data_IF_393089930882
#
_entry.id   IF_393089930882
#
_cell.length_a   1.000
_cell.length_b   1.000
_cell.length_c   1.000
_cell.angle_alpha   90.00
_cell.angle_beta   90.00
_cell.angle_gamma   90.00
#
_symmetry.space_group_name_H-M   'P 1'
#
loop_
_entity.id
_entity.type
_entity.pdbx_description
1 polymer ?
#
# COMPACT_ATOMS: atom_id res chain seq x y z
N UNK A 1 -21.75 -11.07 3.06
CA UNK A 1 -21.53 -10.75 4.32
C UNK A 1 -21.89 -9.64 5.25
N UNK A 2 -22.99 -9.72 6.31
CA UNK A 2 -23.51 -9.10 7.39
C UNK A 2 -22.35 -7.31 6.95
N UNK A 3 -21.41 -7.32 7.45
CA UNK A 3 -20.55 -6.47 8.16
C UNK A 3 -20.38 -5.38 7.04
N UNK A 4 -20.69 -5.46 5.98
CA UNK A 4 -20.83 -4.26 5.30
C UNK A 4 -22.35 -3.79 4.85
N UNK A 5 -23.05 -4.10 5.06
CA UNK A 5 -24.31 -3.79 4.87
C UNK A 5 -24.77 -2.26 5.21
N UNK A 6 -23.86 -1.33 6.21
CA UNK A 6 -23.95 -0.18 6.03
C UNK A 6 -23.21 0.53 4.69
N UNK A 7 -22.54 -0.03 4.35
CA UNK A 7 -21.96 0.55 3.15
C UNK A 7 -22.69 0.13 1.91
N UNK A 8 -23.23 -0.88 1.69
CA UNK A 8 -24.61 -1.65 1.05
C UNK A 8 -25.68 -0.03 1.18
N UNK A 9 -25.82 -0.22 2.06
CA UNK A 9 -27.14 0.75 2.19
C UNK A 9 -26.82 2.13 1.53
N UNK A 10 -25.54 3.01 1.65
CA UNK A 10 -25.53 4.15 1.54
C UNK A 10 -25.30 3.89 0.01
N UNK A 11 -24.46 3.28 -0.55
CA UNK A 11 -24.35 3.12 -1.90
C UNK A 11 -25.72 2.68 -2.95
N UNK A 12 -26.62 2.10 -2.22
CA UNK A 12 -27.95 2.19 -2.69
C UNK A 12 -28.73 3.19 -2.72
N UNK A 13 -28.49 4.10 -1.70
CA UNK A 13 -29.43 5.28 -1.85
C UNK A 13 -28.41 6.61 -2.93
N UNK A 14 -27.40 6.01 -3.42
CA UNK A 14 -27.09 6.64 -4.47
C UNK A 14 -26.87 6.56 -5.91
N UNK A 15 -27.68 5.18 -5.64
CA UNK A 15 -27.89 4.29 -6.89
C UNK A 15 -27.48 3.90 -7.55
N UNK A 16 -26.30 3.12 -6.93
CA UNK A 16 -25.24 2.13 -6.66
C UNK A 16 -26.22 0.74 -6.73
N UNK A 17 -26.10 -0.41 -7.49
CA UNK A 17 -26.46 -1.77 -7.03
C UNK A 17 -24.88 -2.37 -6.00
N UNK A 18 -24.86 -2.84 -5.04
CA UNK A 18 -24.03 -3.54 -4.64
C UNK A 18 -24.46 -5.05 -3.99
N UNK A 19 -23.52 -5.55 -4.69
CA UNK A 19 -23.74 -7.54 -4.27
C UNK A 19 -22.07 -8.39 -3.67
N UNK A 20 -23.01 -8.71 -2.56
CA UNK A 20 -21.84 -9.39 -1.55
C UNK A 20 -21.90 -11.19 -2.20
N UNK A 21 -20.57 -10.89 -3.06
CA UNK A 21 -20.40 -12.41 -3.10
C UNK A 21 -19.79 -13.29 -1.93
N UNK A 22 -20.79 -14.51 -1.90
CA UNK A 22 -20.00 -15.51 -0.79
C UNK A 22 -19.51 -16.49 -1.12
N UNK A 23 -18.15 -16.24 -0.35
CA UNK A 23 -17.16 -16.94 -0.60
C UNK A 23 -16.61 -17.89 0.46
N UNK A 24 -17.61 -17.89 1.60
CA UNK A 24 -17.03 -18.92 2.51
C UNK A 24 -16.96 -20.20 2.38
N UNK A 25 -17.21 -20.65 1.46
CA UNK A 25 -16.60 -22.34 0.97
C UNK A 25 -15.56 -22.22 0.89
N UNK A 26 -15.07 -21.09 0.67
CA UNK A 26 -12.85 -21.22 0.40
C UNK A 26 -12.64 -20.99 1.41
N UNK A 27 -13.51 -20.25 2.60
CA UNK A 27 -12.81 -20.23 3.93
C UNK A 27 -13.03 -21.21 5.10
N UNK A 28 -13.49 -21.91 4.54
CA UNK A 28 -13.96 -22.63 6.24
C UNK A 28 -13.46 -24.20 6.06
N UNK A 29 -12.35 -24.08 4.87
CA UNK A 29 -11.47 -25.81 5.08
C UNK A 29 -10.63 -25.87 6.22
N UNK A 30 -10.78 -27.15 6.62
CA UNK A 30 -9.44 -27.79 8.05
C UNK A 30 -8.55 -27.96 7.13
N UNK A 31 -8.29 -27.84 5.46
CA UNK A 31 -7.64 -28.62 4.46
C UNK A 31 -6.46 -26.84 4.58
N UNK A 32 -7.21 -25.82 4.96
CA UNK A 32 -6.36 -24.56 5.12
C UNK A 32 -5.22 -24.76 6.06
N UNK A 33 -5.46 -25.54 7.13
CA UNK A 33 -4.39 -26.09 8.53
C UNK A 33 -3.90 -27.31 7.98
N UNK A 34 -3.70 -28.18 7.31
CA UNK A 34 -3.48 -29.20 6.70
C UNK A 34 -2.93 -29.44 5.31
N UNK A 35 -2.39 -27.97 4.08
CA UNK A 35 -1.96 -28.11 3.00
C UNK A 35 -3.39 -27.74 2.62
N UNK A 36 -4.33 -27.30 2.26
CA UNK A 36 -5.27 -27.20 1.74
C UNK A 36 -5.42 -26.39 0.43
N UNK A 37 -5.95 -25.36 -0.17
CA UNK A 37 -5.48 -24.92 -1.45
C UNK A 37 -5.24 -23.61 -1.07
N UNK A 38 -3.58 -23.76 -1.40
CA UNK A 38 -2.90 -22.94 -1.97
C UNK A 38 -3.00 -21.84 -3.12
N UNK A 39 -2.62 -20.81 -2.60
CA UNK A 39 -2.73 -19.76 -3.57
C UNK A 39 -4.29 -19.51 -3.70
N UNK A 40 -5.29 -19.52 -3.18
CA UNK A 40 -6.79 -19.29 -3.10
C UNK A 40 -7.46 -18.01 -3.85
N UNK A 41 -6.63 -16.83 -3.57
CA UNK A 41 -6.95 -16.10 -3.92
C UNK A 41 -6.89 -15.52 -5.17
N UNK A 42 -6.40 -16.34 -6.38
CA UNK A 42 -6.73 -16.17 -7.60
C UNK A 42 -8.06 -17.19 -8.22
N UNK A 43 -8.92 -17.99 -7.30
CA UNK A 43 -9.95 -18.86 -6.91
C UNK A 43 -11.28 -17.72 -6.32
N UNK A 44 -10.85 -17.05 -5.55
CA UNK A 44 -11.34 -15.49 -5.26
C UNK A 44 -11.65 -14.70 -6.72
N UNK A 45 -10.32 -14.22 -6.70
CA UNK A 45 -10.23 -13.57 -8.13
C UNK A 45 -11.44 -13.89 -9.16
N UNK A 46 -11.39 -15.02 -9.89
CA UNK A 46 -12.31 -15.70 -10.59
C UNK A 46 -13.25 -15.65 -10.50
N UNK A 47 -14.16 -16.09 -9.26
CA UNK A 47 -15.22 -16.56 -9.04
C UNK A 47 -15.49 -14.95 -8.91
N UNK A 48 -15.34 -13.72 -8.88
CA UNK A 48 -16.18 -12.56 -8.74
C UNK A 48 -16.16 -12.51 -10.67
N UNK A 49 -15.72 -12.83 -11.72
CA UNK A 49 -15.59 -12.96 -12.64
C UNK A 49 -16.67 -13.65 -13.32
N UNK A 50 -17.17 -14.63 -12.61
CA UNK A 50 -17.80 -15.96 -13.28
C UNK A 50 -19.37 -14.99 -12.75
N UNK A 51 -19.62 -14.57 -11.52
CA UNK A 51 -20.31 -13.88 -11.06
C UNK A 51 -21.07 -12.70 -12.00
N UNK A 52 -19.87 -11.87 -12.67
CA UNK A 52 -20.38 -10.65 -13.13
C UNK A 52 -20.98 -11.15 -14.35
N UNK A 53 -20.39 -12.19 -15.54
CA UNK A 53 -20.82 -13.02 -16.08
C UNK A 53 -22.23 -13.18 -16.18
N UNK A 54 -22.41 -14.28 -14.65
CA UNK A 54 -23.81 -14.53 -14.32
C UNK A 54 -24.50 -12.94 -14.81
N UNK A 55 -24.68 -11.88 -13.55
CA UNK A 55 -25.29 -10.55 -13.71
C UNK A 55 -25.37 -10.19 -15.37
N UNK A 56 -24.11 -9.88 -16.29
CA UNK A 56 -24.59 -9.88 -17.41
C UNK A 56 -25.74 -10.74 -18.19
N UNK A 57 -25.94 -11.94 -17.79
CA UNK A 57 -26.65 -12.70 -18.47
C UNK A 57 -27.84 -12.41 -18.10
N UNK A 58 -28.30 -12.25 -16.80
CA UNK A 58 -29.69 -11.71 -16.12
C UNK A 58 -30.03 -10.54 -16.77
N UNK A 59 -28.66 -9.32 -16.77
CA UNK A 59 -29.32 -8.19 -17.30
C UNK A 59 -30.00 -8.38 -18.71
N UNK A 60 -29.24 -8.98 -19.84
CA UNK A 60 -29.92 -9.39 -21.11
C UNK A 60 -30.90 -10.21 -21.31
N UNK A 61 -31.46 -11.13 -19.86
CA UNK A 61 -32.75 -12.42 -20.20
C UNK A 61 -33.69 -11.59 -20.01
N UNK A 62 -34.64 -12.24 -21.11
CA UNK A 62 -36.23 -11.51 -20.76
C UNK A 62 -36.94 -12.13 -19.83
N UNK A 63 -37.82 -11.07 -19.44
CA UNK A 63 -38.57 -11.88 -18.00
C UNK A 63 -37.97 -11.84 -16.38
N UNK A 64 -36.78 -11.76 -16.68
CA UNK A 64 -35.61 -11.73 -15.36
C UNK A 64 -35.93 -10.51 -14.09
N UNK A 65 -35.67 -10.35 -13.27
CA UNK A 65 -35.96 -9.16 -12.25
C UNK A 65 -34.75 -8.37 -13.05
N UNK A 66 -33.74 -8.30 -12.90
CA UNK A 66 -32.85 -7.51 -13.10
C UNK A 66 -32.26 -7.13 -15.09
N UNK A 67 -33.16 -7.62 -15.69
CA UNK A 67 -33.48 -7.14 -17.33
C UNK A 67 -33.38 -5.62 -17.22
N UNK A 68 -32.16 -5.38 -18.19
CA UNK A 68 -31.86 -3.91 -18.31
C UNK A 68 -31.68 -3.13 -17.39
N UNK A 69 -31.52 -3.47 -15.87
CA UNK A 69 -31.62 -2.59 -15.24
C UNK A 69 -29.77 -2.49 -14.30
N UNK A 70 -29.02 -3.50 -15.14
CA UNK A 70 -27.44 -3.40 -14.63
C UNK A 70 -26.88 -2.25 -15.47
N UNK A 71 -26.06 -1.45 -15.33
CA UNK A 71 -25.19 -0.76 -16.32
C UNK A 71 -24.07 -1.41 -15.82
N UNK A 72 -23.88 -2.24 -17.24
CA UNK A 72 -22.38 -3.03 -17.23
C UNK A 72 -21.59 -2.12 -17.80
N UNK A 73 -21.37 -1.12 -18.08
CA UNK A 73 -20.24 -0.25 -18.44
C UNK A 73 -19.61 0.40 -17.58
N UNK A 74 -20.17 0.61 -16.06
CA UNK A 74 -19.43 0.99 -15.40
C UNK A 74 -19.61 0.01 -14.03
N UNK A 75 -18.75 -0.93 -14.01
CA UNK A 75 -18.49 -1.92 -12.76
C UNK A 75 -17.37 -1.32 -11.91
N UNK A 76 -17.33 -1.95 -10.65
CA UNK A 76 -16.45 -1.74 -9.70
C UNK A 76 -16.55 -2.85 -8.69
N UNK A 77 -14.87 -3.26 -8.16
CA UNK A 77 -15.06 -4.50 -7.40
C UNK A 77 -14.34 -3.81 -6.04
N UNK A 78 -14.79 -4.28 -4.98
CA UNK A 78 -14.35 -4.08 -3.58
C UNK A 78 -14.07 -5.35 -2.85
N UNK A 79 -13.38 -5.49 -2.35
CA UNK A 79 -12.54 -6.37 -1.39
C UNK A 79 -11.62 -6.01 -0.23
N UNK A 80 -11.70 -6.89 0.71
CA UNK A 80 -11.16 -6.63 2.08
C UNK A 80 -9.83 -7.67 2.23
N UNK A 81 -9.09 -7.73 3.25
CA UNK A 81 -8.23 -8.41 3.49
C UNK A 81 -7.66 -9.46 1.88
N UNK A 82 -7.61 -10.76 1.97
CA UNK A 82 -7.71 -11.60 1.17
C UNK A 82 -8.15 -10.88 -0.18
N UNK A 83 -9.41 -10.50 0.09
CA UNK A 83 -10.66 -10.06 -0.72
C UNK A 83 -10.19 -8.88 -1.97
N UNK A 84 -9.42 -8.27 -0.75
CA UNK A 84 -8.53 -7.00 -1.40
C UNK A 84 -7.75 -7.16 -2.43
N UNK A 85 -6.86 -8.62 -2.36
CA UNK A 85 -5.57 -9.37 -3.35
C UNK A 85 -6.43 -9.47 -4.33
N UNK A 86 -7.93 -10.53 -4.27
CA UNK A 86 -8.80 -11.14 -5.01
C UNK A 86 -9.04 -10.13 -5.91
N UNK A 87 -9.87 -9.11 -5.72
CA UNK A 87 -9.94 -7.69 -6.99
C UNK A 87 -9.26 -7.56 -7.50
N UNK A 88 -7.89 -7.39 -7.11
CA UNK A 88 -6.96 -7.42 -8.20
C UNK A 88 -6.08 -8.05 -9.18
N UNK A 89 -6.45 -9.11 -8.88
CA UNK A 89 -6.17 -10.68 -9.91
C UNK A 89 -7.74 -10.57 -10.66
N UNK A 90 -9.08 -10.56 -10.02
CA UNK A 90 -9.89 -10.40 -10.72
C UNK A 90 -9.72 -9.15 -12.16
N UNK A 91 -9.23 -7.92 -12.03
CA UNK A 91 -8.62 -7.05 -12.57
C UNK A 91 -8.02 -7.40 -14.01
N UNK A 92 -7.15 -8.25 -13.32
CA UNK A 92 -5.86 -8.56 -14.03
C UNK A 92 -6.44 -9.74 -15.08
N UNK A 93 -7.54 -11.04 -14.34
CA UNK A 93 -7.89 -11.95 -15.19
C UNK A 93 -8.90 -10.96 -16.06
N UNK A 94 -9.62 -10.56 -16.03
CA UNK A 94 -10.31 -9.66 -16.96
C UNK A 94 -9.60 -9.75 -18.21
N UNK A 95 -8.76 -9.08 -18.61
CA UNK A 95 -7.93 -8.78 -19.50
C UNK A 95 -7.11 -9.81 -20.19
N UNK A 96 -6.90 -10.76 -19.24
CA UNK A 96 -6.01 -11.94 -20.02
C UNK A 96 -6.92 -12.83 -20.74
N UNK A 97 -5.75 -13.54 -21.49
CA UNK A 97 -6.52 -14.33 -22.74
C UNK A 97 -6.43 -16.35 -22.09
N UNK A 98 -6.26 -16.03 -21.08
CA UNK A 98 -5.99 -17.28 -20.57
C UNK A 98 -5.68 -17.74 -19.01
N UNK A 99 -6.12 -18.53 -18.02
CA UNK A 99 -5.67 -18.39 -17.05
C UNK A 99 -3.98 -18.69 -16.94
N UNK A 100 -3.45 -17.77 -15.95
CA UNK A 100 -1.60 -17.66 -16.34
C UNK A 100 -0.87 -18.68 -16.00
N UNK A 101 -1.76 -19.61 -14.79
CA UNK A 101 -0.79 -21.09 -14.71
C UNK A 101 -1.03 -22.02 -15.43
N UNK A 102 -2.39 -22.03 -16.32
CA UNK A 102 -2.49 -23.04 -17.21
C UNK A 102 -3.18 -22.78 -18.76
N UNK A 103 -2.82 -22.04 -19.31
CA UNK A 103 -2.97 -22.15 -20.87
C UNK A 103 -4.12 -22.76 -21.26
N UNK A 104 -4.42 -24.08 -20.97
CA UNK A 104 -5.41 -24.67 -21.12
C UNK A 104 -6.77 -24.21 -21.14
N UNK A 105 -6.86 -23.44 -20.52
CA UNK A 105 -8.38 -22.91 -19.38
C UNK A 105 -8.09 -20.86 -20.05
N UNK A 106 -9.12 -21.42 -21.34
CA UNK A 106 -9.19 -20.19 -21.71
C UNK A 106 -10.24 -19.30 -20.78
N UNK A 107 -9.36 -17.89 -20.97
CA UNK A 107 -11.02 -16.71 -20.47
C UNK A 107 -11.22 -15.82 -21.67
N UNK A 108 -12.79 -15.40 -21.04
CA UNK A 108 -13.03 -14.61 -22.43
C UNK A 108 -14.32 -13.81 -21.48
N UNK A 109 -13.23 -12.99 -20.49
CA UNK A 109 -13.96 -12.40 -20.08
C UNK A 109 -13.32 -10.79 -20.82
N UNK A 110 -13.91 -9.52 -20.29
CA UNK A 110 -13.64 -8.44 -20.88
C UNK A 110 -14.63 -7.27 -20.21
N UNK A 111 -14.73 -7.72 -18.85
CA UNK A 111 -16.20 -6.44 -18.45
C UNK A 111 -15.40 -4.88 -18.41
N UNK A 112 -16.38 -4.06 -17.92
CA UNK A 112 -16.25 -2.58 -18.08
C UNK A 112 -15.72 -2.72 -16.51
N UNK A 113 -14.69 -2.53 -16.14
CA UNK A 113 -14.07 -2.83 -14.53
C UNK A 113 -13.58 -1.20 -15.28
N UNK A 114 -14.00 -0.49 -13.92
CA UNK A 114 -13.54 1.15 -13.74
C UNK A 114 -13.14 1.14 -12.87
N UNK A 115 -13.31 0.87 -11.81
CA UNK A 115 -12.52 0.71 -10.44
C UNK A 115 -12.26 -0.30 -9.39
N UNK A 116 -11.28 -0.77 -9.02
CA UNK A 116 -10.90 -1.22 -8.04
C UNK A 116 -11.11 -0.75 -6.21
N UNK A 117 -11.47 -1.68 -5.75
CA UNK A 117 -11.82 -0.42 -4.12
C UNK A 117 -10.62 -1.82 -3.15
N UNK A 118 -9.44 -1.86 -2.27
CA UNK A 118 -8.68 -2.70 -1.83
C UNK A 118 -8.72 -1.95 -0.06
N UNK A 119 -9.55 -2.72 0.98
CA UNK A 119 -9.64 -2.77 2.13
C UNK A 119 -8.79 -3.09 2.96
N UNK A 120 -7.47 -2.59 3.30
CA UNK A 120 -6.62 -3.86 4.35
C UNK A 120 -5.99 -4.84 3.64
N UNK A 121 -5.57 -4.84 2.64
CA UNK A 121 -5.56 -5.95 1.29
C UNK A 121 -3.99 -6.64 2.03
N UNK A 122 -4.22 -8.02 1.80
CA UNK A 122 -2.96 -8.58 1.54
C UNK A 122 -1.85 -8.42 0.11
N UNK A 123 -0.92 -8.78 -0.31
CA UNK A 123 -0.57 -8.84 -1.53
C UNK A 123 0.77 -9.67 -1.65
N UNK A 124 0.61 -10.68 -2.57
CA UNK A 124 1.61 -11.35 -2.67
C UNK A 124 1.32 -12.99 -2.17
N UNK A 125 0.04 -13.66 -1.85
CA UNK A 125 -0.75 -14.66 -1.24
C UNK A 125 -0.80 -15.45 -2.60
N UNK A 126 -0.97 -14.94 -4.13
CA UNK A 126 -0.98 -15.51 -5.16
C UNK A 126 0.19 -14.62 -6.48
N UNK A 127 1.14 -15.27 -6.59
CA UNK A 127 1.98 -15.18 -7.48
C UNK A 127 2.21 -16.11 -9.17
N UNK A 128 0.99 -15.55 -9.95
CA UNK A 128 1.50 -16.33 -11.16
C UNK A 128 2.90 -16.13 -11.93
N UNK A 129 3.48 -17.63 -12.30
CA UNK A 129 4.79 -17.23 -12.70
C UNK A 129 5.77 -16.44 -11.96
N UNK A 130 5.82 -16.88 -10.56
CA UNK A 130 6.65 -15.92 -9.58
C UNK A 130 6.47 -14.30 -9.37
N UNK A 131 5.47 -13.40 -9.79
CA UNK A 131 5.12 -12.32 -9.94
C UNK A 131 3.99 -12.03 -9.49
N UNK A 132 3.90 -10.88 -9.04
CA UNK A 132 2.46 -10.30 -8.50
C UNK A 132 1.61 -9.74 -9.34
N UNK A 133 0.65 -9.29 -9.17
CA UNK A 133 -0.66 -8.90 -10.16
C UNK A 133 -0.02 -7.52 -10.39
N UNK A 134 -0.46 -7.59 -12.07
CA UNK A 134 -0.10 -5.91 -12.52
C UNK A 134 -1.72 -5.70 -13.22
N UNK A 135 -2.03 -4.98 -13.42
CA UNK A 135 -3.22 -4.34 -14.04
C UNK A 135 -2.86 -2.72 -14.71
N UNK A 136 -3.35 -2.45 -15.40
CA UNK A 136 -3.80 -1.09 -16.18
C UNK A 136 -4.85 -0.48 -16.08
N UNK A 137 -5.29 0.59 -16.93
CA UNK A 137 -6.43 1.24 -16.74
C UNK A 137 -7.92 1.20 -16.32
N UNK A 138 -7.43 0.92 -14.32
CA UNK A 138 -8.88 0.81 -13.48
C UNK A 138 -8.07 1.98 -12.74
N UNK A 139 -9.04 2.48 -12.32
CA UNK A 139 -8.84 3.36 -11.01
C UNK A 139 -8.51 2.27 -9.50
N UNK A 140 -8.00 3.10 -8.67
CA UNK A 140 -7.42 2.03 -7.71
C UNK A 140 -7.39 3.13 -6.64
N UNK A 141 -8.33 2.35 -5.18
CA UNK A 141 -8.00 2.77 -4.05
C UNK A 141 -8.23 1.69 -2.75
N UNK A 142 -6.74 1.96 -1.80
CA UNK A 142 -6.62 1.14 -1.02
C UNK A 142 -6.91 1.98 0.43
N UNK A 143 -7.32 1.17 1.35
CA UNK A 143 -7.49 1.95 2.18
C UNK A 143 -6.73 1.02 3.65
N UNK A 144 -5.99 1.12 4.34
CA UNK A 144 -5.05 0.92 5.13
C UNK A 144 -5.30 1.37 6.62
N UNK A 145 -5.16 0.13 7.90
CA UNK A 145 -4.70 1.09 9.10
C UNK A 145 -3.60 1.27 9.65
N UNK A 146 -3.69 1.79 9.89
CA UNK A 146 -1.98 1.83 11.25
C UNK A 146 -1.44 1.34 12.26
N UNK A 147 -2.68 0.37 12.60
CA UNK A 147 -3.21 -0.21 14.10
C UNK A 147 -3.57 -1.72 13.59
N UNK A 148 -3.36 -2.13 12.15
CA UNK A 148 -3.92 -3.49 11.54
C UNK A 148 -2.22 -4.60 12.07
N UNK A 149 -2.94 -5.60 12.77
CA UNK A 149 -2.67 -6.57 13.20
C UNK A 149 -2.40 -7.78 12.78
N UNK A 150 -3.66 -7.83 11.30
CA UNK A 150 -3.16 -8.80 10.97
C UNK A 150 -2.88 -8.50 9.35
N UNK A 151 -3.22 -7.86 8.71
CA UNK A 151 -1.96 -7.27 7.92
C UNK A 151 -0.84 -6.29 8.01
N UNK A 152 -0.04 -6.57 8.80
CA UNK A 152 0.72 -5.72 9.84
C UNK A 152 1.77 -4.07 9.00
N UNK A 153 1.99 -4.71 7.95
CA UNK A 153 2.53 -3.94 6.61
C UNK A 153 1.59 -3.57 5.68
N UNK A 154 2.15 -2.27 4.91
CA UNK A 154 1.21 -1.82 3.97
C UNK A 154 0.80 -2.48 2.43
N UNK A 155 0.71 -3.37 2.66
CA UNK A 155 0.83 -4.07 1.60
C UNK A 155 0.14 -3.46 0.52
N UNK A 156 -1.01 -3.58 0.65
CA UNK A 156 -1.76 -2.42 -0.75
C UNK A 156 -0.90 -1.61 -1.23
N UNK A 157 -0.08 -0.79 -0.68
CA UNK A 157 0.74 0.24 -1.49
C UNK A 157 1.45 -0.82 -2.15
N UNK A 158 2.24 -1.64 -2.42
CA UNK A 158 2.68 -2.78 -3.67
C UNK A 158 1.97 -2.64 -4.72
N UNK A 159 0.31 -2.91 -4.53
CA UNK A 159 -0.39 -2.90 -5.59
C UNK A 159 -0.41 -1.47 -6.11
N UNK A 160 -0.39 -0.60 -5.31
CA UNK A 160 -0.81 0.61 -6.14
C UNK A 160 0.21 1.14 -6.82
N UNK A 161 1.65 1.25 -6.41
CA UNK A 161 3.06 1.31 -7.38
C UNK A 161 3.12 0.63 -8.57
N UNK A 162 2.24 -0.83 -8.85
CA UNK A 162 2.35 -1.71 -9.62
C UNK A 162 1.26 -1.21 -11.06
N UNK A 163 0.35 -0.41 -10.36
CA UNK A 163 -0.58 0.19 -11.18
C UNK A 163 -0.07 1.10 -12.00
N UNK A 164 -0.72 1.15 -13.87
CA UNK A 164 -0.19 1.84 -14.61
C UNK A 164 -1.24 2.70 -15.44
N UNK A 165 -1.47 3.96 -15.90
CA UNK A 165 -2.49 4.27 -16.95
C UNK A 165 -1.41 4.49 -18.16
N UNK A 166 -1.72 3.30 -19.17
CA UNK A 166 -1.52 3.54 -20.58
C UNK A 166 -2.39 3.68 -21.32
N UNK A 167 -3.89 4.28 -21.37
CA UNK A 167 -4.26 4.21 -21.90
C UNK A 167 -4.91 5.97 -22.11
N UNK A 168 -6.13 6.45 -23.43
CA UNK A 168 -6.09 8.01 -23.29
C UNK A 168 -7.49 8.22 -21.98
N UNK A 169 -8.16 7.71 -21.24
CA UNK A 169 -8.55 7.92 -20.67
C UNK A 169 -8.52 8.53 -18.75
N UNK A 170 -9.26 9.45 -18.19
CA UNK A 170 -8.86 9.80 -17.04
C UNK A 170 -8.82 8.59 -16.06
N UNK A 171 -8.25 8.32 -15.78
CA UNK A 171 -7.65 7.33 -14.67
C UNK A 171 -7.10 7.42 -13.08
N UNK A 172 -7.50 7.42 -11.96
CA UNK A 172 -6.27 7.73 -10.81
C UNK A 172 -6.28 6.61 -9.52
N UNK A 173 -5.18 6.64 -9.09
CA UNK A 173 -4.66 5.76 -7.94
C UNK A 173 -4.41 6.57 -6.50
N UNK A 174 -5.47 6.31 -5.31
CA UNK A 174 -5.12 6.67 -4.35
C UNK A 174 -4.85 6.11 -2.62
N UNK A 175 -3.69 6.04 -2.14
CA UNK A 175 -4.08 5.17 -0.91
C UNK A 175 -3.91 6.39 0.16
N UNK A 176 -4.65 5.84 0.83
CA UNK A 176 -5.32 6.46 2.45
C UNK A 176 -4.39 5.45 3.52
N UNK A 177 -3.67 5.65 4.03
CA UNK A 177 -3.11 5.23 5.74
C UNK A 177 -3.94 6.07 6.33
N UNK A 178 -4.30 5.16 7.18
CA UNK A 178 -5.20 5.53 8.59
C UNK A 178 -4.75 5.71 10.27
N UNK A 179 -4.50 6.69 10.81
CA UNK A 179 -3.97 6.22 12.40
C UNK A 179 -5.36 6.16 13.38
N UNK A 180 -4.92 4.66 13.78
CA UNK A 180 -6.09 4.57 14.86
C UNK A 180 -6.87 3.80 14.38
N UNK A 181 -6.70 3.34 12.74
CA UNK A 181 -7.59 2.07 12.50
C UNK A 181 -6.58 0.77 12.43
N UNK A 182 -7.64 -0.50 12.64
CA UNK A 182 -7.08 -1.61 12.47
C UNK A 182 -8.02 -2.40 11.14
N UNK A 183 -7.29 -3.87 11.25
CA UNK A 183 -7.90 -4.75 10.27
C UNK A 183 -9.54 -4.59 9.93
N UNK A 184 -10.18 -5.28 11.27
CA UNK A 184 -11.56 -5.66 11.07
C UNK A 184 -12.48 -5.00 11.63
N UNK A 185 -12.41 -3.28 12.16
CA UNK A 185 -13.40 -2.65 12.12
C UNK A 185 -13.87 -1.89 11.24
N UNK A 186 -13.25 -2.47 9.84
CA UNK A 186 -13.92 -1.64 8.74
C UNK A 186 -15.00 -2.51 8.28
N UNK A 187 -14.84 -3.69 9.45
CA UNK A 187 -16.65 -4.72 8.71
C UNK A 187 -16.68 -4.76 10.40
N UNK A 188 -18.39 -4.53 10.71
CA UNK A 188 -18.79 -4.52 11.67
C UNK A 188 -18.98 -5.34 12.63
N UNK A 189 -18.68 -6.75 11.56
CA UNK A 189 -19.07 -8.20 12.53
C UNK A 189 -17.79 -8.89 13.02
N UNK A 190 -15.99 -8.07 12.72
CA UNK A 190 -14.85 -8.54 12.76
C UNK A 190 -14.54 -7.92 13.87
N UNK A 191 -14.66 -6.95 14.65
CA UNK A 191 -14.17 -5.87 15.53
C UNK A 191 -13.03 -5.74 16.02
N UNK A 192 -12.77 -5.09 16.85
CA UNK A 192 -11.41 -4.68 17.45
C UNK A 192 -10.24 -5.75 17.70
N UNK A 193 -10.15 -6.89 17.36
CA UNK A 193 -9.61 -7.66 17.65
C UNK A 193 -8.88 -8.46 16.40
N UNK A 194 -7.89 -7.81 15.92
CA UNK A 194 -7.54 -8.55 14.60
C UNK A 194 -6.94 -10.00 14.52
N UNK A 195 -6.13 -10.27 15.61
CA UNK A 195 -5.78 -11.35 16.32
C UNK A 195 -6.55 -12.11 17.03
N UNK A 196 -7.00 -13.21 16.87
CA UNK A 196 -7.99 -14.06 17.57
C UNK A 196 -7.10 -14.45 19.05
N UNK A 197 -7.68 -15.21 19.64
CA UNK A 197 -7.40 -15.82 21.11
C UNK A 197 -6.31 -16.76 21.08
N UNK A 198 -5.28 -16.79 21.75
CA UNK A 198 -4.71 -16.00 23.01
C UNK A 198 -4.24 -14.21 22.67
N UNK A 199 -4.03 -13.88 21.62
CA UNK A 199 -3.01 -13.04 21.30
C UNK A 199 -3.83 -11.97 21.57
N UNK A 200 -5.16 -11.63 21.44
CA UNK A 200 -5.57 -10.75 21.59
C UNK A 200 -4.94 -9.48 22.60
N UNK A 201 -5.02 -10.21 23.87
CA UNK A 201 -4.18 -8.67 25.30
C UNK A 201 -3.20 -8.67 25.42
N UNK A 202 -2.17 -8.76 23.99
CA UNK A 202 -1.08 -7.87 24.00
C UNK A 202 -1.23 -7.26 23.22
N UNK A 203 -2.31 -7.19 22.27
CA UNK A 203 -2.58 -5.24 21.28
C UNK A 203 -2.97 -4.37 22.11
N UNK A 204 -2.38 -3.13 21.91
CA UNK A 204 -2.51 -1.79 22.21
C UNK A 204 -3.78 -0.87 21.87
N UNK A 205 -4.69 -1.70 22.10
CA UNK A 205 -6.82 -1.08 21.81
C UNK A 205 -6.62 0.38 21.63
N UNK A 206 -5.83 0.98 22.80
CA UNK A 206 -6.42 2.30 23.14
C UNK A 206 -6.01 3.54 22.04
N UNK A 207 -5.55 3.36 21.50
CA UNK A 207 -5.06 3.68 20.20
C UNK A 207 -6.25 3.76 18.70
N UNK A 208 -6.76 2.61 19.29
CA UNK A 208 -8.07 2.52 18.17
C UNK A 208 -8.84 3.45 17.88
N UNK A 209 -9.37 3.94 16.70
CA UNK A 209 -10.46 4.64 16.68
C UNK A 209 -11.69 4.40 16.89
N UNK A 210 -13.20 4.51 17.44
CA UNK A 210 -14.17 3.62 17.41
C UNK A 210 -14.51 3.18 15.88
N UNK A 211 -15.14 1.53 15.94
CA UNK A 211 -15.99 1.04 14.93
C UNK A 211 -16.53 2.36 14.43
N UNK A 212 -17.61 3.22 14.41
CA UNK A 212 -18.26 4.00 14.38
C UNK A 212 -16.98 5.24 13.56
N UNK A 213 -16.17 5.31 13.57
CA UNK A 213 -15.65 6.50 13.15
C UNK A 213 -14.61 5.67 12.08
N UNK A 214 -14.16 4.49 12.19
CA UNK A 214 -13.61 3.72 11.27
C UNK A 214 -14.53 3.64 10.06
N UNK A 215 -15.73 2.98 10.19
CA UNK A 215 -16.76 3.02 9.16
C UNK A 215 -16.81 3.98 8.49
N UNK A 216 -17.11 5.26 8.93
CA UNK A 216 -17.30 6.50 8.43
C UNK A 216 -16.39 7.25 7.56
N UNK A 217 -15.16 6.74 7.75
CA UNK A 217 -13.71 6.60 6.77
C UNK A 217 -13.72 5.85 5.56
N UNK A 218 -14.35 4.63 5.72
CA UNK A 218 -14.91 3.80 4.77
C UNK A 218 -15.95 4.14 3.52
N UNK A 219 -17.18 4.73 3.90
CA UNK A 219 -17.81 5.22 3.84
C UNK A 219 -17.80 6.42 2.78
N UNK A 220 -17.05 7.56 3.50
CA UNK A 220 -16.58 8.73 3.07
C UNK A 220 -15.74 8.47 1.77
N UNK A 221 -14.56 7.99 1.69
CA UNK A 221 -13.66 7.33 0.68
C UNK A 221 -14.20 6.82 -0.39
N UNK A 222 -14.98 5.17 0.04
CA UNK A 222 -15.38 4.40 -0.87
C UNK A 222 -16.38 4.73 -2.16
N UNK A 223 -17.29 5.50 -1.18
CA UNK A 223 -18.63 6.53 -1.90
C UNK A 223 -18.25 7.37 -2.47
N UNK A 224 -17.51 8.00 -2.35
CA UNK A 224 -16.81 9.02 -2.98
C UNK A 224 -15.98 9.08 -4.53
N UNK A 225 -14.85 7.81 -4.03
CA UNK A 225 -14.28 7.18 -4.93
C UNK A 225 -15.28 6.87 -6.01
N UNK A 226 -16.19 5.40 -5.58
CA UNK A 226 -17.61 5.52 -6.68
C UNK A 226 -17.99 6.53 -7.43
N UNK A 227 -18.38 7.75 -6.51
CA UNK A 227 -18.93 8.63 -7.75
C UNK A 227 -17.76 9.36 -8.59
N UNK A 228 -16.88 9.32 -8.34
CA UNK A 228 -15.79 9.91 -9.39
C UNK A 228 -15.82 9.22 -10.08
N UNK A 229 -15.61 7.54 -10.20
CA UNK A 229 -15.09 6.69 -10.62
C UNK A 229 -16.04 5.68 -12.11
N UNK A 230 -17.57 5.57 -11.49
CA UNK A 230 -18.48 5.38 -12.29
C UNK A 230 -19.80 6.37 -12.52
N UNK A 231 -19.72 7.91 -11.94
CA UNK A 231 -20.68 8.81 -12.29
C UNK A 231 -19.50 9.90 -12.61
N UNK A 232 -18.65 9.80 -12.84
CA UNK A 232 -17.73 11.36 -13.11
C UNK A 232 -17.76 12.51 -12.08
N UNK A 233 -18.09 12.18 -11.41
CA UNK A 233 -18.25 13.98 -10.25
C UNK A 233 -17.07 13.89 -9.47
N UNK A 234 -15.83 14.66 -10.26
CA UNK A 234 -14.76 15.17 -10.24
C UNK A 234 -14.76 15.57 -8.60
N UNK A 235 -15.91 16.74 -8.36
CA UNK A 235 -15.63 17.83 -7.44
C UNK A 235 -15.12 16.82 -6.11
N UNK A 236 -15.39 15.22 -6.09
CA UNK A 236 -14.35 14.65 -5.05
C UNK A 236 -12.88 14.79 -4.82
N UNK A 237 -12.44 14.68 -5.81
CA UNK A 237 -11.21 14.54 -6.56
C UNK A 237 -10.02 15.09 -5.54
N UNK A 238 -10.90 16.80 -4.78
CA UNK A 238 -9.72 17.14 -3.81
C UNK A 238 -9.41 16.13 -2.64
N UNK A 239 -10.12 15.41 -2.13
CA UNK A 239 -10.38 14.73 -1.20
C UNK A 239 -8.98 13.78 -0.94
N UNK A 240 -8.76 12.93 -1.84
CA UNK A 240 -7.97 11.83 -2.26
C UNK A 240 -6.86 12.72 -2.68
N UNK A 241 -6.55 13.94 -3.09
CA UNK A 241 -5.05 14.60 -2.90
C UNK A 241 -4.81 15.08 -1.65
N UNK A 242 -5.67 15.68 -0.57
CA UNK A 242 -5.86 16.63 0.26
C UNK A 242 -6.95 15.65 1.52
N UNK A 243 -6.57 14.98 2.54
CA UNK A 243 -7.55 14.44 3.66
C UNK A 243 -8.42 15.63 4.34
N UNK A 244 -7.48 17.03 4.20
CA UNK A 244 -8.06 17.97 5.09
C UNK A 244 -9.41 18.57 4.30
N UNK A 245 -9.76 18.38 3.27
CA UNK A 245 -10.60 18.94 2.26
C UNK A 245 -11.92 17.93 2.70
N UNK A 246 -12.06 16.64 3.45
CA UNK A 246 -12.92 15.79 3.99
C UNK A 246 -13.15 16.24 5.47
N UNK A 247 -12.76 17.13 6.28
CA UNK A 247 -12.46 17.19 7.68
C UNK A 247 -14.06 17.51 7.66
N UNK A 248 -14.90 17.98 7.60
CA UNK A 248 -16.64 17.95 7.59
C UNK A 248 -16.84 16.45 8.12
N UNK A 249 -16.48 15.45 7.01
CA UNK A 249 -17.43 14.29 6.67
C UNK A 249 -16.13 13.17 7.56
N UNK A 250 -15.23 13.35 8.05
CA UNK A 250 -14.24 13.04 8.44
C UNK A 250 -14.03 12.80 9.73
N UNK A 251 -14.00 11.44 10.14
CA UNK A 251 -13.75 11.86 12.21
C UNK A 251 -11.76 12.28 12.38
N UNK A 252 -11.76 13.06 13.41
CA UNK A 252 -10.10 14.16 13.52
C UNK A 252 -9.46 12.43 14.24
N UNK A 253 -8.57 12.17 13.23
CA UNK A 253 -7.40 11.54 13.01
C UNK A 253 -6.11 11.75 12.35
N UNK A 254 -5.14 11.14 11.90
CA UNK A 254 -3.98 11.22 11.24
C UNK A 254 -3.94 10.84 9.67
N UNK A 255 -4.20 10.83 8.51
CA UNK A 255 -4.45 10.49 7.36
C UNK A 255 -3.40 11.07 6.47
N UNK A 256 -2.52 9.73 6.34
CA UNK A 256 -1.35 9.60 5.15
C UNK A 256 -1.93 9.66 3.86
N UNK A 257 -1.90 10.31 2.61
CA UNK A 257 -2.44 9.98 1.43
C UNK A 257 -1.33 10.36 0.41
N UNK A 258 -1.79 9.29 -0.34
CA UNK A 258 -0.97 9.15 -2.10
C UNK A 258 -1.59 9.28 -3.02
N UNK A 259 -1.22 9.94 -4.13
CA UNK A 259 -2.47 10.20 -5.26
C UNK A 259 -1.47 9.84 -6.34
N UNK A 260 -1.95 9.50 -7.76
CA UNK A 260 -1.36 9.78 -8.77
C UNK A 260 -2.45 9.80 -9.96
N UNK A 261 -2.90 10.43 -10.90
CA UNK A 261 -3.83 9.88 -11.95
C UNK A 261 -3.12 10.00 -13.26
N UNK A 262 -3.92 10.07 -14.35
CA UNK A 262 -3.49 9.94 -15.60
C UNK A 262 -2.89 11.05 -16.44
N UNK A 263 -2.54 11.87 -15.70
CA UNK A 263 -1.67 13.42 -16.13
C UNK A 263 -0.50 12.96 -15.30
N UNK A 264 -0.20 12.50 -14.26
CA UNK A 264 0.99 12.23 -13.78
C UNK A 264 2.12 11.76 -14.67
N UNK A 265 3.30 12.35 -14.76
CA UNK A 265 4.50 12.30 -15.80
C UNK A 265 5.54 11.50 -14.51
N UNK A 266 6.06 10.64 -14.03
CA UNK A 266 7.33 9.88 -13.49
C UNK A 266 8.14 10.76 -13.91
N UNK A 267 9.19 11.21 -13.26
CA UNK A 267 10.82 11.97 -13.61
C UNK A 267 11.56 11.34 -12.73
N UNK A 268 11.91 10.45 -11.82
CA UNK A 268 12.59 9.58 -11.52
C UNK A 268 11.60 8.71 -10.24
N UNK A 269 11.62 7.88 -10.28
CA UNK A 269 11.23 6.92 -9.77
C UNK A 269 12.34 5.90 -8.76
N UNK A 270 13.48 5.98 -9.41
CA UNK A 270 14.26 4.66 -9.35
C UNK A 270 14.04 3.54 -9.88
N UNK A 271 13.31 3.01 -10.26
CA UNK A 271 12.94 1.90 -10.85
C UNK A 271 13.69 1.46 -12.14
N UNK A 272 13.67 2.47 -13.10
CA UNK A 272 14.17 1.93 -14.36
C UNK A 272 15.52 1.11 -14.92
N UNK A 273 16.90 1.15 -13.97
CA UNK A 273 17.57 0.24 -14.03
C UNK A 273 18.49 0.71 -12.74
N UNK A 274 20.04 0.20 -12.92
CA UNK A 274 21.12 0.46 -12.06
C UNK A 274 22.06 1.48 -12.10
N UNK A 275 21.65 2.39 -13.41
CA UNK A 275 22.64 3.40 -13.27
C UNK A 275 21.88 4.88 -12.52
N UNK A 276 22.53 5.19 -11.84
CA UNK A 276 22.26 6.02 -10.68
C UNK A 276 22.61 7.82 -12.01
N UNK A 277 22.79 7.99 -13.11
CA UNK A 277 23.14 9.12 -13.47
C UNK A 277 21.66 9.34 -14.20
N UNK A 278 21.28 8.45 -15.00
CA UNK A 278 19.77 8.16 -15.52
C UNK A 278 18.80 8.27 -14.85
N UNK A 279 17.19 8.75 -15.40
CA UNK A 279 15.87 9.08 -14.44
C UNK A 279 14.96 7.99 -15.09
N UNK A 280 14.09 7.72 -14.66
CA UNK A 280 12.56 7.30 -15.60
C UNK A 280 12.03 7.83 -16.65
N UNK A 281 12.80 9.25 -16.78
CA UNK A 281 11.62 10.26 -17.39
C UNK A 281 12.95 10.38 -18.55
N UNK A 282 12.84 9.37 -20.18
CA UNK A 282 14.00 9.35 -21.06
C UNK A 282 14.84 10.62 -20.97
N UNK A 283 16.10 10.31 -21.17
CA UNK A 283 16.63 11.63 -22.15
C UNK A 283 17.06 12.40 -20.29
N UNK A 284 16.90 12.24 -19.32
CA UNK A 284 17.16 12.64 -18.02
C UNK A 284 18.19 12.55 -17.38
N UNK A 285 19.32 12.91 -17.22
CA UNK A 285 20.41 13.01 -16.07
C UNK A 285 20.62 13.41 -14.73
N UNK A 286 21.27 12.68 -13.78
CA UNK A 286 21.65 12.83 -12.29
C UNK A 286 22.94 13.10 -12.11
N UNK A 287 23.07 14.45 -11.43
CA UNK A 287 24.48 14.23 -10.71
C UNK A 287 24.32 14.85 -9.50
N UNK A 288 24.97 14.35 -8.84
CA UNK A 288 25.52 15.01 -7.17
C UNK A 288 26.62 15.38 -6.91
N UNK A 289 26.67 16.09 -6.41
CA UNK A 289 28.15 16.92 -5.39
C UNK A 289 27.96 17.17 -4.37
N UNK A 290 29.13 16.37 -3.91
CA UNK A 290 29.34 16.55 -2.06
C UNK A 290 28.64 15.69 -1.02
N UNK A 291 28.20 14.63 -1.92
CA UNK A 291 27.07 13.30 -1.18
C UNK A 291 28.08 12.16 -0.33
N UNK A 292 28.16 12.06 0.55
CA UNK A 292 28.34 10.80 1.38
C UNK A 292 28.34 9.67 1.20
N UNK A 293 26.80 9.84 1.19
CA UNK A 293 25.49 8.17 0.58
C UNK A 293 25.29 8.96 -1.04
N UNK A 294 25.41 8.13 -1.97
CA UNK A 294 24.72 8.40 -3.10
C UNK A 294 24.24 6.96 -3.54
N UNK A 295 22.64 6.40 -3.31
CA UNK A 295 22.74 4.94 -3.86
C UNK A 295 21.10 4.74 -3.90
N UNK A 296 20.69 4.57 -4.98
CA UNK A 296 19.19 3.84 -5.10
C UNK A 296 18.83 2.55 -4.67
N UNK A 297 17.53 2.21 -3.70
CA UNK A 297 17.75 0.93 -2.92
C UNK A 297 16.18 0.73 -2.63
N UNK A 298 16.05 -0.16 -3.32
CA UNK A 298 14.37 -0.86 -2.35
C UNK A 298 14.31 -0.20 -1.14
N UNK A 299 12.86 0.35 -1.17
CA UNK A 299 12.03 0.99 0.69
C UNK A 299 11.65 -0.37 1.11
N UNK A 300 12.10 -0.69 2.40
CA UNK A 300 11.89 -1.08 3.77
C UNK A 300 10.75 -1.09 4.27
N UNK A 301 9.38 -1.63 3.98
CA UNK A 301 8.43 -1.86 4.99
C UNK A 301 9.02 -2.28 6.15
N UNK A 302 8.07 -2.57 7.45
CA UNK A 302 7.90 -3.50 8.54
C UNK A 302 8.60 -4.35 8.64
N UNK A 303 7.95 -5.54 7.52
CA UNK A 303 8.31 -6.95 7.76
C UNK A 303 8.54 -7.28 5.81
N UNK A 304 8.07 -5.77 4.98
CA UNK A 304 8.43 -6.68 3.73
C UNK A 304 8.79 -5.63 2.79
N UNK A 305 9.16 -5.48 1.73
CA UNK A 305 9.71 -4.87 1.09
C UNK A 305 8.20 -3.98 0.42
N UNK A 306 8.73 -2.64 -0.22
CA UNK A 306 7.73 -2.02 -0.77
C UNK A 306 7.51 -2.30 -2.02
N UNK A 307 8.22 -3.17 -2.88
CA UNK A 307 8.22 -3.03 -4.42
C UNK A 307 8.58 -2.06 -5.38
N UNK A 308 9.46 -0.65 -4.61
CA UNK A 308 9.87 0.35 -5.18
C UNK A 308 10.76 0.59 -4.42
N UNK A 309 11.40 1.85 -5.27
CA UNK A 309 12.96 2.28 -5.03
C UNK A 309 13.11 3.18 -4.39
N UNK A 310 14.10 4.31 -3.74
CA UNK A 310 14.00 5.47 -3.44
C UNK A 310 15.65 5.83 -3.50
N UNK A 311 16.30 6.87 -4.03
CA UNK A 311 17.54 7.40 -3.62
C UNK A 311 17.62 7.95 -2.23
N UNK A 312 18.50 7.23 -1.76
CA UNK A 312 19.27 7.32 -0.42
C UNK A 312 20.28 8.48 -0.76
N UNK A 313 19.91 9.79 -0.24
CA UNK A 313 21.15 10.53 -0.08
C UNK A 313 21.51 11.22 0.79
N UNK A 314 22.39 10.83 1.40
CA UNK A 314 23.78 11.66 2.58
C UNK A 314 24.44 12.65 2.67
N UNK A 315 24.88 13.89 3.19
CA UNK A 315 25.60 14.55 3.51
C UNK A 315 26.71 14.41 4.30
N UNK A 316 27.54 15.24 4.59
CA UNK A 316 28.75 15.32 5.78
C UNK A 316 28.13 16.85 6.25
N UNK A 317 27.35 16.60 7.54
CA UNK A 317 26.80 16.86 8.58
C UNK A 317 27.51 17.54 9.64
N UNK A 318 28.57 16.92 9.80
CA UNK A 318 30.00 17.34 10.91
C UNK A 318 30.50 18.35 10.56
N UNK A 319 30.23 19.12 9.01
CA UNK A 319 31.17 20.19 8.83
C UNK A 319 31.22 21.46 10.19
N UNK A 320 31.66 21.87 10.88
CA UNK A 320 31.32 23.05 11.69
C UNK A 320 31.56 24.03 11.19
N UNK A 321 30.64 25.21 10.99
CA UNK A 321 30.61 26.38 10.62
C UNK A 321 31.35 26.98 11.60
N UNK A 322 33.02 27.99 11.02
CA UNK A 322 33.41 28.52 12.17
C UNK A 322 32.31 29.13 13.18
N UNK A 323 32.99 28.92 14.90
CA UNK A 323 32.11 28.99 15.68
C UNK A 323 31.52 31.01 15.90
N UNK A 324 32.03 31.89 14.78
CA UNK A 324 31.68 33.10 14.89
C UNK A 324 30.78 34.12 13.64
N UNK A 325 29.86 32.72 13.07
CA UNK A 325 29.30 33.54 12.05
C UNK A 325 28.24 32.17 11.62
N UNK A 326 26.83 32.45 11.87
CA UNK A 326 25.80 32.58 11.01
C UNK A 326 25.97 32.33 9.56
N UNK A 327 27.04 31.65 9.50
CA UNK A 327 27.62 31.89 8.29
C UNK A 327 27.55 30.61 7.29
N UNK A 328 26.88 31.13 6.30
CA UNK A 328 26.66 30.26 4.92
C UNK A 328 27.87 29.47 4.81
N UNK A 329 27.56 28.14 4.99
CA UNK A 329 29.00 26.93 4.81
C UNK A 329 28.69 27.35 2.69
N UNK A 330 30.49 27.63 3.17
CA UNK A 330 30.80 27.85 1.50
C UNK A 330 30.37 26.84 0.24
N UNK A 331 29.80 27.07 -0.47
CA UNK A 331 28.81 26.68 -1.82
C UNK A 331 29.94 25.35 -2.24
N UNK A 332 31.35 25.65 -1.82
CA UNK A 332 32.07 23.90 -2.18
C UNK A 332 32.01 22.97 -1.49
N UNK A 333 31.38 23.32 -0.16
CA UNK A 333 30.80 21.81 0.29
C UNK A 333 29.68 22.09 0.94
N UNK A 334 28.47 22.14 -0.19
CA UNK A 334 27.25 22.29 -0.19
C UNK A 334 27.26 21.18 -0.81
N UNK A 335 26.44 19.98 -0.12
CA UNK A 335 25.85 18.67 -0.84
C UNK A 335 24.53 19.36 -1.92
N UNK A 336 24.69 18.61 -3.69
CA UNK A 336 23.67 18.87 -4.32
C UNK A 336 23.47 17.37 -4.88
N UNK A 337 22.17 17.18 -5.27
CA UNK A 337 21.44 16.13 -5.96
C UNK A 337 20.69 17.00 -6.85
N UNK A 338 21.08 17.08 -7.82
CA UNK A 338 20.37 17.91 -9.49
C UNK A 338 19.73 16.66 -10.50
N UNK A 339 18.64 16.74 -10.74
CA UNK A 339 17.98 16.19 -11.95
C UNK A 339 17.57 17.02 -12.92
N UNK A 340 18.52 16.74 -13.94
CA UNK A 340 17.84 17.76 -15.16
C UNK A 340 17.41 16.85 -16.14
N UNK A 341 16.02 17.57 -16.51
CA UNK A 341 15.18 16.87 -17.29
C UNK A 341 15.10 17.38 -18.90
N UNK A 342 14.53 16.92 -19.93
CA UNK A 342 14.53 17.40 -21.16
C UNK A 342 13.24 18.15 -20.97
N UNK A 343 12.95 19.14 -21.65
CA UNK A 343 12.33 20.08 -22.25
C UNK A 343 10.69 19.45 -22.15
N UNK A 344 10.16 20.07 -20.91
CA UNK A 344 8.95 19.82 -20.53
C UNK A 344 7.55 21.08 -20.62
N UNK A 345 5.98 20.83 -20.83
CA UNK A 345 5.77 21.69 -21.27
C UNK A 345 4.88 21.98 -19.45
N UNK A 346 5.44 22.69 -18.62
CA UNK A 346 5.23 23.21 -17.51
C UNK A 346 4.02 24.58 -17.27
N UNK A 347 2.83 24.63 -17.01
CA UNK A 347 1.71 25.63 -17.21
C UNK A 347 1.37 26.10 -15.84
N UNK A 348 0.60 26.61 -15.14
CA UNK A 348 0.50 27.41 -13.89
C UNK A 348 -0.40 26.16 -13.22
N UNK A 349 -0.81 25.08 -13.45
CA UNK A 349 -1.37 24.16 -12.83
C UNK A 349 -0.26 23.79 -12.53
N UNK A 350 0.34 23.10 -13.37
CA UNK A 350 1.58 21.61 -12.92
C UNK A 350 1.90 21.77 -11.46
N UNK A 351 2.52 20.71 -10.61
CA UNK A 351 3.02 20.60 -9.22
C UNK A 351 3.83 19.96 -9.73
N UNK A 352 5.32 20.14 -9.08
CA UNK A 352 6.17 18.88 -8.49
C UNK A 352 5.75 18.08 -7.59
N UNK A 353 5.70 16.63 -7.03
CA UNK A 353 5.72 15.96 -6.18
C UNK A 353 6.59 15.07 -5.74
N UNK A 354 6.86 14.86 -4.91
CA UNK A 354 7.85 14.17 -4.08
C UNK A 354 7.62 13.42 -2.38
N UNK A 355 8.33 12.47 -2.68
CA UNK A 355 7.95 11.79 -1.11
C UNK A 355 9.41 11.55 -0.34
N UNK A 356 9.40 12.20 1.07
CA UNK A 356 11.01 12.55 1.36
C UNK A 356 11.09 11.72 2.84
N UNK A 357 11.43 11.33 3.29
CA UNK A 357 11.72 10.62 4.85
C UNK A 357 13.45 10.68 5.28
N UNK A 358 13.33 10.62 6.81
CA UNK A 358 14.63 10.72 7.73
C UNK A 358 14.60 9.27 7.43
N UNK A 359 16.19 9.08 7.24
CA UNK A 359 16.99 7.99 6.88
C UNK A 359 17.01 7.08 8.60
N UNK A 360 16.96 5.99 9.00
CA UNK A 360 17.81 5.41 10.03
C UNK A 360 19.30 5.39 9.80
N UNK A 361 19.71 5.62 8.54
CA UNK A 361 21.24 4.95 8.25
C UNK A 361 22.25 6.12 8.87
N UNK A 362 23.33 6.24 9.34
CA UNK A 362 23.72 6.93 9.45
C UNK A 362 24.64 7.65 7.95
N UNK A 363 24.60 9.31 7.83
CA UNK A 363 25.36 9.02 6.44
C UNK A 363 26.49 9.72 6.41
N UNK A 364 27.38 9.54 7.67
CA UNK A 364 28.85 9.73 8.30
C UNK A 364 29.86 8.96 7.44
N UNK A 365 30.59 9.67 6.84
CA UNK A 365 31.42 8.95 5.36
C UNK A 365 31.95 7.39 6.77
N UNK A 366 32.00 6.25 6.23
CA UNK A 366 32.81 5.11 6.33
C UNK A 366 34.69 5.14 6.80
N UNK A 367 35.18 5.93 6.09
CA UNK A 367 36.53 7.03 5.96
C UNK A 367 36.78 7.60 7.54
N UNK A 368 37.59 7.54 8.17
CA UNK A 368 38.13 8.26 9.52
C UNK A 368 38.50 9.69 8.86
N UNK A 369 38.00 10.21 7.86
CA UNK A 369 38.24 11.93 7.88
C UNK A 369 38.28 12.89 8.93
N UNK A 370 38.59 13.86 8.64
CA UNK A 370 39.19 14.95 9.93
C UNK A 370 37.83 15.87 9.61
N UNK A 371 36.42 14.97 8.93
CA UNK A 371 34.89 15.61 8.95
C UNK A 371 33.69 14.54 9.38
N UNK A 372 34.72 13.40 9.97
CA UNK A 372 33.80 12.49 10.94
C UNK A 372 33.66 12.81 12.42
N UNK A 373 32.21 13.46 12.31
CA UNK A 373 32.26 13.14 14.24
C UNK A 373 31.95 12.02 14.96
N UNK A 374 32.85 11.58 15.67
CA UNK A 374 32.75 10.50 16.95
C UNK A 374 31.38 10.98 16.95
N UNK A 375 30.48 10.10 17.06
CA UNK A 375 29.51 9.51 17.79
C UNK A 375 30.02 9.49 19.35
N UNK A 376 29.12 10.49 20.14
CA UNK A 376 29.88 10.03 21.52
C UNK A 376 29.36 8.17 22.01
N UNK A 377 29.87 7.26 22.00
CA UNK A 377 29.96 6.34 22.67
C UNK A 377 29.09 6.02 23.63
N UNK A 378 27.60 5.56 23.82
CA UNK A 378 26.87 5.42 24.77
C UNK A 378 27.94 4.53 25.14
N UNK A 379 27.96 5.08 26.83
CA UNK A 379 28.47 4.11 27.89
C UNK A 379 27.57 3.14 28.37
N UNK A 380 27.53 2.13 27.74
CA UNK A 380 26.70 1.17 28.68
C UNK A 380 26.68 1.28 30.02
N UNK A 381 25.42 2.10 30.44
CA UNK A 381 25.47 2.21 32.08
C UNK A 381 25.04 0.74 32.98
N UNK A 382 26.26 -0.41 32.80
CA UNK A 382 25.84 -1.47 33.15
C UNK A 382 27.52 -2.22 33.56
N UNK A 383 28.45 -1.74 34.32
CA UNK A 383 29.56 -2.18 34.30
C UNK A 383 30.23 -1.86 36.06
N UNK A 384 29.31 -1.79 37.07
CA UNK A 384 30.07 -1.77 38.21
C UNK A 384 28.73 -3.33 39.09
N UNK A 385 29.11 -4.27 39.20
CA UNK A 385 29.00 -4.84 40.33
C UNK A 385 30.10 -5.70 40.86
N UNK A 386 30.82 -6.15 41.51
CA UNK A 386 31.98 -6.65 42.30
C UNK A 386 31.96 -7.76 42.24
N UNK A 387 32.85 -8.29 41.91
CA UNK A 387 34.05 -9.68 42.15
C UNK A 387 34.02 -9.70 43.47
N UNK A 388 32.86 -10.41 44.48
CA UNK A 388 33.65 -11.61 45.44
C UNK A 388 33.71 -13.06 45.19
N UNK A 389 35.27 -13.71 45.34
CA UNK A 389 35.72 -14.73 45.23
C UNK A 389 34.80 -15.87 46.37
N UNK A 390 34.03 -16.95 45.83
CA UNK A 390 34.19 -17.88 46.99
C UNK A 390 34.51 -19.26 46.08
N UNK A 391 35.91 -19.79 46.29
CA UNK A 391 36.18 -21.20 46.36
C UNK A 391 35.37 -22.16 46.74
N UNK A 392 34.73 -23.33 46.24
CA UNK A 392 34.82 -24.63 47.45
C UNK A 392 34.53 -25.51 46.06
N UNK A 393 35.65 -26.54 46.65
CA UNK A 393 35.97 -27.71 45.78
C UNK A 393 34.84 -28.85 46.22
N UNK A 394 34.57 -29.80 45.33
CA UNK A 394 34.26 -31.27 45.92
C UNK A 394 33.38 -32.18 45.06
N UNK A 395 33.82 -33.25 44.39
CA UNK A 395 33.81 -34.16 44.29
C UNK A 395 31.78 -34.85 43.53
N UNK A 396 32.79 -35.57 42.46
CA UNK A 396 31.99 -36.67 41.92
C UNK A 396 30.89 -36.98 42.47
N UNK A 397 29.83 -37.74 41.68
CA UNK A 397 29.85 -39.20 41.66
C UNK A 397 28.66 -39.32 40.39
N UNK A 398 29.23 -40.56 39.77
CA UNK A 398 28.16 -41.46 38.94
C UNK A 398 27.01 -42.12 39.37
N UNK A 399 26.08 -41.87 38.46
CA UNK A 399 25.22 -43.39 38.46
C UNK A 399 23.87 -43.39 38.01
N UNK A 400 23.94 -44.02 36.37
CA UNK A 400 22.49 -44.82 36.36
C UNK A 400 21.25 -44.37 36.48
N UNK A 401 20.40 -43.75 35.72
CA UNK A 401 19.52 -45.05 35.17
C UNK A 401 18.54 -43.77 33.99
#
# INVERSE_FOLDING_TARGET
DPGYAYLGELLASRGIILASVDENFINGSWSDIFGGLEEENDARGWLLLEHLKVWHQWNKTGGHLLQGKIDTANLALIGHSRGGEAVAHAAMFNKLPFYPDDASVPFDYNFNIKSVVAIAPVDGQYEPGESRAKFEDVSYLVLHGAQDADVSSYMGSQQYERIRFTDSLYHFKAGVYVYGANHGQFNTSWGENDTGNPFTGLLNLKQLLSAEDQQKIGEVYISSFLDITLKNKREYLPLFIDARRGREWLPETIFLSQFEDSSFEPVANYDEDFNLASTTREDGKVTGENLSVWREQEIKLKWEKKGSRALFAGWNYALEAPSDSIGSVPDSLLASYAIRLPAMVVDSSAALVFSMAESTESATPKSEGKWARDKPEKKDANSDTDKEETKKEGEENEDEK
#
